data_IF_434955107710
#
_entry.id   IF_434955107710
#
_cell.length_a   1.000
_cell.length_b   1.000
_cell.length_c   1.000
_cell.angle_alpha   90.00
_cell.angle_beta   90.00
_cell.angle_gamma   90.00
#
_symmetry.space_group_name_H-M   'P 1'
#
loop_
_entity.id
_entity.type
_entity.pdbx_description
1 polymer ?
#
# COMPACT_ATOMS: atom_id res chain seq x y z
N UNK A 1 49.01 3.48 -16.04
CA UNK A 1 47.43 2.10 -16.22
C UNK A 1 46.35 3.66 -16.69
N UNK A 2 46.17 3.25 -17.74
CA UNK A 2 44.36 4.00 -18.05
C UNK A 2 43.37 3.30 -16.78
N UNK A 3 43.22 4.31 -16.30
CA UNK A 3 41.53 4.13 -15.68
C UNK A 3 40.67 3.26 -16.81
N UNK A 4 40.22 2.20 -16.68
CA UNK A 4 39.46 1.69 -17.65
C UNK A 4 38.06 1.67 -16.84
N UNK A 5 37.29 2.93 -17.78
CA UNK A 5 35.77 3.03 -17.48
C UNK A 5 34.75 1.82 -17.07
N UNK A 6 34.97 1.56 -15.50
CA UNK A 6 34.00 0.43 -15.19
C UNK A 6 31.98 1.14 -15.67
N UNK A 7 31.52 0.13 -16.16
CA UNK A 7 30.35 0.27 -16.75
C UNK A 7 29.76 -0.41 -14.97
N UNK A 8 28.77 0.07 -14.65
CA UNK A 8 27.83 -0.68 -13.94
C UNK A 8 26.44 -1.27 -14.51
N UNK A 9 25.77 -2.40 -13.50
CA UNK A 9 24.87 -3.06 -14.10
C UNK A 9 23.43 -1.90 -13.39
N UNK A 10 22.31 -1.17 -13.81
CA UNK A 10 21.04 -0.60 -13.43
C UNK A 10 20.23 -1.67 -14.08
N UNK A 11 19.06 -1.77 -12.61
CA UNK A 11 17.81 -2.08 -12.52
C UNK A 11 16.56 -1.00 -12.62
N UNK A 12 16.05 -1.08 -13.99
CA UNK A 12 14.39 -0.06 -13.77
C UNK A 12 13.69 -0.27 -12.96
N UNK A 13 13.05 0.59 -11.97
CA UNK A 13 11.90 0.99 -11.27
C UNK A 13 11.29 -0.45 -11.71
N UNK A 14 10.34 -0.15 -13.18
CA UNK A 14 9.30 -1.07 -13.51
C UNK A 14 10.12 -2.56 -13.32
N UNK A 15 10.91 -2.94 -13.50
CA UNK A 15 11.31 -4.61 -13.27
C UNK A 15 10.67 -5.48 -12.34
N UNK A 16 10.77 -3.89 -10.68
CA UNK A 16 9.70 -4.81 -10.00
C UNK A 16 8.02 -5.11 -10.18
N UNK A 17 7.88 -4.50 -11.16
CA UNK A 17 6.03 -4.25 -11.15
C UNK A 17 5.95 -5.68 -11.56
N UNK A 18 6.89 -6.32 -13.30
CA UNK A 18 6.94 -7.48 -14.28
C UNK A 18 7.19 -8.40 -12.84
N UNK A 19 8.36 -8.75 -11.82
CA UNK A 19 8.35 -9.81 -10.82
C UNK A 19 6.99 -9.70 -9.74
N UNK A 20 6.37 -8.61 -9.65
CA UNK A 20 5.54 -8.98 -8.78
C UNK A 20 4.27 -9.67 -9.57
N UNK A 21 3.64 -9.45 -10.81
CA UNK A 21 3.06 -9.60 -11.32
C UNK A 21 3.29 -10.78 -12.10
N UNK A 22 4.30 -12.02 -12.32
CA UNK A 22 4.70 -12.93 -12.66
C UNK A 22 4.80 -13.72 -11.13
N UNK A 23 5.25 -13.33 -9.86
CA UNK A 23 5.44 -14.26 -8.74
C UNK A 23 3.92 -13.91 -7.89
N UNK A 24 3.14 -13.61 -8.17
CA UNK A 24 1.88 -13.45 -7.15
C UNK A 24 1.05 -13.41 -8.05
N UNK A 25 0.50 -14.34 -8.27
CA UNK A 25 -0.73 -14.96 -10.02
C UNK A 25 -1.74 -14.46 -9.71
N UNK A 26 -2.55 -14.41 -8.44
CA UNK A 26 -3.74 -13.86 -8.37
C UNK A 26 -4.08 -13.51 -7.17
N UNK A 27 -5.08 -12.31 -6.63
CA UNK A 27 -5.55 -11.92 -5.47
C UNK A 27 -5.58 -12.99 -4.58
N UNK A 28 -6.21 -13.90 -4.70
CA UNK A 28 -6.44 -14.73 -3.35
C UNK A 28 -4.89 -14.79 -3.18
N UNK A 29 -3.74 -15.33 -4.34
CA UNK A 29 -2.43 -16.00 -3.47
C UNK A 29 -2.01 -14.47 -2.83
N UNK A 30 -2.33 -14.07 -3.32
CA UNK A 30 -1.91 -11.86 -2.66
C UNK A 30 -2.34 -11.99 -1.48
N UNK A 31 -3.51 -12.15 -0.90
CA UNK A 31 -4.27 -12.04 0.23
C UNK A 31 -3.46 -13.60 1.38
N UNK A 32 -3.52 -14.35 0.91
CA UNK A 32 -2.78 -15.73 1.02
C UNK A 32 -1.53 -15.73 2.03
N UNK A 33 -0.93 -15.06 1.00
CA UNK A 33 0.99 -14.52 1.31
C UNK A 33 1.28 -13.60 2.37
N UNK A 34 0.00 -12.70 2.47
CA UNK A 34 -0.22 -11.48 3.92
C UNK A 34 -0.65 -12.47 5.10
N UNK A 35 -1.15 -12.83 4.85
CA UNK A 35 -2.18 -13.75 5.89
C UNK A 35 -0.45 -14.78 6.61
N UNK A 36 0.05 -15.38 5.21
CA UNK A 36 0.58 -16.50 6.06
C UNK A 36 2.15 -15.07 6.62
N UNK A 37 2.26 -14.16 6.67
CA UNK A 37 3.48 -13.11 7.04
C UNK A 37 2.55 -12.68 8.73
N UNK A 38 1.69 -12.80 8.51
CA UNK A 38 1.03 -12.45 9.94
C UNK A 38 0.81 -13.48 10.89
N UNK A 39 0.81 -14.77 10.62
CA UNK A 39 1.20 -16.14 11.47
C UNK A 39 2.73 -16.37 11.69
N UNK A 40 3.14 -15.98 10.68
CA UNK A 40 4.73 -15.87 10.97
C UNK A 40 5.13 -15.06 11.90
N UNK A 41 4.62 -13.82 12.20
CA UNK A 41 4.65 -13.59 13.18
C UNK A 41 3.74 -13.76 14.61
N UNK A 42 3.48 -15.03 14.49
CA UNK A 42 3.37 -15.62 15.42
C UNK A 42 1.65 -14.88 16.49
N UNK A 43 0.83 -14.48 14.78
CA UNK A 43 -0.39 -13.88 15.58
C UNK A 43 -1.47 -14.86 15.81
N UNK A 44 -1.99 -14.70 16.76
CA UNK A 44 -2.96 -15.89 16.81
C UNK A 44 -4.66 -15.86 16.00
N UNK A 45 -4.76 -14.45 15.59
CA UNK A 45 -5.59 -14.42 14.74
C UNK A 45 -5.06 -13.08 13.40
N UNK A 46 -5.98 -13.31 12.39
CA UNK A 46 -6.01 -12.01 11.90
C UNK A 46 -7.13 -11.63 11.14
N UNK A 47 -7.17 -10.48 11.43
CA UNK A 47 -8.46 -9.55 10.74
C UNK A 47 -8.32 -8.72 9.32
N UNK A 48 -9.25 -9.64 8.70
CA UNK A 48 -9.37 -8.73 7.12
C UNK A 48 -10.67 -8.20 7.19
N UNK A 49 -10.63 -6.62 7.29
CA UNK A 49 -11.54 -5.73 6.77
C UNK A 49 -11.16 -5.29 4.92
N UNK A 50 -12.81 -5.43 4.44
CA UNK A 50 -12.46 -5.08 2.86
C UNK A 50 -13.54 -4.24 2.79
N UNK A 51 -13.49 -2.58 2.31
CA UNK A 51 -13.91 -1.15 2.34
C UNK A 51 -14.13 -1.21 0.75
N UNK A 52 -15.72 -1.54 0.33
CA UNK A 52 -15.25 -1.21 -1.06
C UNK A 52 -16.68 -0.43 -1.83
N UNK A 53 -16.85 0.80 -0.69
CA UNK A 53 -18.41 1.72 -1.16
C UNK A 53 -18.77 1.93 -2.35
N UNK A 54 -17.60 2.26 -3.26
CA UNK A 54 -17.15 3.01 -4.33
C UNK A 54 -17.18 2.28 -5.81
N UNK A 55 -17.64 2.11 -6.40
CA UNK A 55 -17.38 1.64 -7.87
C UNK A 55 -16.15 1.88 -8.45
N UNK A 56 -14.83 1.08 -8.54
CA UNK A 56 -13.66 1.12 -8.96
C UNK A 56 -13.73 2.36 -10.38
N UNK A 57 -14.81 2.18 -11.75
CA UNK A 57 -14.79 3.40 -12.60
C UNK A 57 -14.54 4.91 -11.94
N UNK A 58 -15.41 4.66 -11.15
CA UNK A 58 -15.66 6.38 -10.71
C UNK A 58 -14.58 6.86 -9.74
N UNK A 59 -13.81 5.99 -8.94
CA UNK A 59 -12.67 5.97 -8.60
C UNK A 59 -11.52 6.71 -9.12
N UNK A 60 -11.30 5.25 -10.45
CA UNK A 60 -10.35 6.08 -11.70
C UNK A 60 -10.89 7.01 -12.72
N UNK A 61 -11.91 7.88 -12.92
CA UNK A 61 -12.22 8.99 -13.23
C UNK A 61 -11.82 9.90 -12.46
N UNK A 62 -12.32 10.15 -10.91
CA UNK A 62 -11.46 11.02 -9.75
C UNK A 62 -10.30 11.19 -9.81
N UNK A 63 -9.50 10.03 -9.84
CA UNK A 63 -7.98 9.98 -10.28
C UNK A 63 -7.71 10.72 -11.26
N UNK A 64 -8.16 10.82 -12.10
CA UNK A 64 -7.80 11.36 -13.44
C UNK A 64 -8.28 12.68 -13.56
N UNK A 65 -9.46 13.07 -12.96
CA UNK A 65 -9.87 14.90 -12.87
C UNK A 65 -8.58 15.21 -11.70
N UNK A 66 -8.35 14.82 -10.51
CA UNK A 66 -7.21 15.08 -9.61
C UNK A 66 -6.27 15.04 -10.27
N UNK A 67 -5.70 14.30 -11.33
CA UNK A 67 -4.13 14.17 -11.68
C UNK A 67 -4.38 15.64 -13.14
N UNK A 68 -5.33 15.84 -14.04
CA UNK A 68 -5.22 17.02 -14.71
C UNK A 68 -5.61 18.58 -14.27
N UNK A 69 -5.92 18.24 -12.82
CA UNK A 69 -5.72 19.73 -12.02
C UNK A 69 -4.62 19.94 -11.57
N UNK A 70 -3.93 19.10 -10.94
CA UNK A 70 -2.49 19.20 -10.49
C UNK A 70 -1.50 20.60 -11.16
N UNK A 71 -1.30 20.48 -12.53
CA UNK A 71 -0.69 21.46 -13.26
C UNK A 71 -1.30 22.85 -13.64
N UNK A 72 -2.40 23.03 -12.94
CA UNK A 72 -3.39 24.44 -13.26
C UNK A 72 -2.77 25.15 -12.30
N UNK A 73 -2.40 26.40 -12.60
CA UNK A 73 -2.57 27.25 -11.46
C UNK A 73 -3.81 27.91 -10.70
N UNK A 74 -5.03 27.73 -11.30
CA UNK A 74 -6.20 28.79 -10.74
C UNK A 74 -7.09 27.32 -10.87
N UNK A 75 -7.24 26.38 -9.51
CA UNK A 75 -7.80 25.42 -8.78
C UNK A 75 -8.61 25.90 -7.66
N UNK A 76 -9.97 26.29 -8.15
CA UNK A 76 -10.76 25.95 -6.95
C UNK A 76 -10.99 24.71 -6.33
N UNK A 77 -10.72 24.77 -5.34
CA UNK A 77 -10.77 22.95 -4.37
C UNK A 77 -12.05 22.91 -3.90
N UNK A 78 -12.74 24.10 -4.25
CA UNK A 78 -14.22 23.86 -3.36
C UNK A 78 -14.83 23.19 -4.57
N UNK A 79 -14.54 24.12 -6.02
CA UNK A 79 -15.68 23.55 -7.43
C UNK A 79 -15.29 21.66 -7.18
N UNK A 80 -14.23 21.30 -7.03
CA UNK A 80 -13.25 20.57 -7.31
C UNK A 80 -13.53 19.55 -6.52
N UNK A 81 -13.76 19.59 -5.45
CA UNK A 81 -14.39 18.78 -4.10
C UNK A 81 -15.89 18.29 -4.65
N UNK A 82 -16.96 19.34 -4.72
CA UNK A 82 -17.87 19.60 -4.82
C UNK A 82 -18.53 18.45 -6.01
N UNK A 83 -17.51 18.44 -6.98
CA UNK A 83 -17.82 17.56 -8.37
C UNK A 83 -17.49 16.68 -7.86
N UNK A 84 -16.66 15.89 -7.29
CA UNK A 84 -15.69 14.61 -6.72
C UNK A 84 -17.07 14.00 -6.06
N UNK A 85 -17.63 14.81 -4.93
CA UNK A 85 -18.71 14.55 -3.72
C UNK A 85 -19.52 14.14 -4.92
N UNK A 86 -20.27 14.63 -5.88
CA UNK A 86 -21.33 14.30 -6.67
C UNK A 86 -21.22 12.30 -7.47
N UNK A 87 -19.82 12.52 -7.82
CA UNK A 87 -18.96 11.89 -8.90
C UNK A 87 -19.64 10.47 -8.02
N UNK A 88 -18.84 10.36 -6.69
CA UNK A 88 -18.94 9.77 -5.70
C UNK A 88 -19.56 8.76 -5.28
N UNK A 89 -21.01 10.10 -4.99
CA UNK A 89 -22.35 9.54 -4.67
C UNK A 89 -23.19 8.80 -5.52
N UNK A 90 -22.87 9.40 -6.95
CA UNK A 90 -23.26 8.46 -8.10
C UNK A 90 -22.85 7.19 -8.03
N UNK A 91 -21.34 6.79 -7.82
CA UNK A 91 -20.63 5.70 -7.39
C UNK A 91 -21.02 4.65 -6.36
N UNK A 92 -21.72 5.42 -5.75
CA UNK A 92 -21.98 4.78 -4.30
C UNK A 92 -22.87 3.33 -4.01
N UNK A 93 -22.20 2.39 -3.67
CA UNK A 93 -22.85 0.78 -3.64
C UNK A 93 -23.66 0.62 -2.90
N UNK A 94 -22.57 0.76 -1.04
CA UNK A 94 -23.32 0.23 0.10
C UNK A 94 -24.96 1.51 0.16
N UNK A 95 -25.73 1.07 0.52
CA UNK A 95 -26.91 1.61 0.33
C UNK A 95 -28.37 0.96 1.60
N UNK A 96 -28.79 2.04 2.34
CA UNK A 96 -29.92 1.62 3.28
C UNK A 96 -30.96 0.73 2.77
N UNK A 97 -32.02 0.48 3.01
CA UNK A 97 -33.22 0.17 2.50
C UNK A 97 -34.44 1.10 2.14
N UNK A 98 -33.92 2.55 2.55
CA UNK A 98 -34.71 3.47 2.06
C UNK A 98 -33.59 4.21 0.57
N UNK A 99 -33.01 3.20 0.11
CA UNK A 99 -31.71 4.18 -0.75
C UNK A 99 -30.84 4.89 0.04
N UNK A 100 -30.55 5.32 0.96
CA UNK A 100 -29.62 6.14 1.28
C UNK A 100 -28.53 5.59 1.38
N UNK A 101 -27.30 7.00 1.40
CA UNK A 101 -25.69 6.42 1.39
C UNK A 101 -25.23 5.90 2.55
N UNK A 102 -24.86 5.00 3.34
CA UNK A 102 -24.30 4.27 4.84
C UNK A 102 -22.54 4.72 4.19
N UNK A 103 -22.63 5.85 4.57
CA UNK A 103 -21.02 6.24 4.93
C UNK A 103 -20.71 6.15 6.66
N UNK A 104 -20.22 4.41 7.03
CA UNK A 104 -20.01 4.18 7.83
C UNK A 104 -18.67 4.87 8.87
N UNK A 105 -17.62 5.19 7.73
CA UNK A 105 -16.77 5.79 8.34
C UNK A 105 -16.36 7.12 7.68
N UNK A 106 -17.35 7.88 7.43
CA UNK A 106 -17.65 9.72 7.33
C UNK A 106 -16.40 9.45 5.86
N UNK A 107 -16.44 8.95 4.87
CA UNK A 107 -15.35 9.33 3.72
C UNK A 107 -15.65 10.66 3.06
N UNK A 108 -17.09 10.45 2.66
CA UNK A 108 -17.59 11.87 2.00
C UNK A 108 -16.96 13.06 2.69
N UNK A 109 -17.40 13.22 4.18
CA UNK A 109 -16.97 14.22 4.77
C UNK A 109 -15.67 14.35 4.94
N UNK A 110 -14.84 13.44 4.67
CA UNK A 110 -13.05 13.48 4.48
C UNK A 110 -12.44 14.14 3.59
N UNK A 111 -13.76 13.87 1.96
CA UNK A 111 -13.62 14.33 0.98
C UNK A 111 -13.72 16.15 1.19
N UNK A 112 -14.43 16.30 1.79
CA UNK A 112 -15.65 17.47 1.86
C UNK A 112 -14.25 18.72 2.91
N UNK A 113 -13.54 18.11 3.79
CA UNK A 113 -12.46 18.65 5.12
C UNK A 113 -11.42 18.56 3.94
N UNK A 114 -10.74 17.43 3.43
CA UNK A 114 -9.49 17.72 3.06
C UNK A 114 -9.37 19.58 2.33
N UNK A 115 -8.08 20.12 2.92
CA UNK A 115 -7.72 21.35 3.08
C UNK A 115 -6.78 22.19 1.70
N UNK A 116 -6.32 20.83 1.07
CA UNK A 116 -5.30 21.01 0.14
C UNK A 116 -5.44 19.95 -1.30
N UNK A 117 -4.77 19.50 -2.27
CA UNK A 117 -4.86 18.78 -3.16
C UNK A 117 -4.52 16.97 -2.76
N UNK A 118 -3.23 16.89 -2.14
CA UNK A 118 -3.30 16.48 -1.31
C UNK A 118 -3.88 15.34 -0.38
N UNK A 119 -4.06 16.21 0.93
CA UNK A 119 -5.13 15.83 1.37
C UNK A 119 -6.72 15.17 0.99
N UNK A 120 -6.75 15.74 -0.14
CA UNK A 120 -7.85 15.61 -0.81
C UNK A 120 -7.67 14.09 -1.74
N UNK A 121 -6.71 14.11 -2.42
CA UNK A 121 -6.18 12.56 -3.37
C UNK A 121 -6.15 11.84 -2.20
N UNK A 122 -5.71 11.31 -0.85
CA UNK A 122 -5.43 10.90 0.35
C UNK A 122 -7.08 10.30 0.69
N UNK A 123 -7.76 11.37 0.33
CA UNK A 123 -9.13 10.91 0.98
C UNK A 123 -9.89 10.20 0.15
N UNK A 124 -9.82 10.34 -1.38
CA UNK A 124 -10.07 9.31 -2.74
C UNK A 124 -9.20 7.99 -2.27
N UNK A 125 -8.28 8.23 -2.02
CA UNK A 125 -7.71 6.64 -2.05
C UNK A 125 -7.50 6.30 -0.58
N UNK A 126 -8.73 6.37 0.38
CA UNK A 126 -9.03 5.48 1.43
C UNK A 126 -10.61 5.04 1.30
N UNK A 127 -11.04 6.10 -0.34
CA UNK A 127 -12.52 5.61 -0.22
C UNK A 127 -12.67 4.21 -0.03
N UNK A 128 -11.86 3.28 -0.98
CA UNK A 128 -12.01 1.89 -1.26
C UNK A 128 -10.27 1.30 -0.50
N UNK A 129 -10.43 0.10 -0.01
CA UNK A 129 -9.42 -0.49 0.79
C UNK A 129 -9.41 -1.73 1.05
N UNK A 130 -8.52 -2.60 1.36
CA UNK A 130 -8.11 -3.98 2.13
C UNK A 130 -7.37 -3.48 3.12
N UNK A 131 -7.63 -3.86 4.56
CA UNK A 131 -7.01 -3.63 5.43
C UNK A 131 -6.93 -5.08 5.99
N UNK A 132 -5.75 -5.40 6.53
CA UNK A 132 -5.41 -6.87 7.00
C UNK A 132 -4.32 -6.98 8.40
N UNK A 133 -4.93 -6.71 9.24
CA UNK A 133 -4.02 -6.65 11.14
C UNK A 133 -4.27 -7.70 11.71
N UNK A 134 -2.93 -8.07 12.39
CA UNK A 134 -2.47 -8.74 13.13
C UNK A 134 -2.22 -8.23 14.27
N UNK A 135 -1.97 -9.54 15.67
CA UNK A 135 -1.56 -8.59 16.61
C UNK A 135 -0.27 -10.02 17.48
N UNK A 136 0.90 -10.37 16.16
CA UNK A 136 2.14 -10.87 16.27
C UNK A 136 3.12 -10.21 16.82
N UNK A 137 3.97 -10.57 16.53
CA UNK A 137 5.19 -9.71 17.15
C UNK A 137 5.14 -8.30 16.95
N UNK A 138 5.22 -8.02 15.77
CA UNK A 138 6.02 -6.78 15.18
C UNK A 138 7.01 -6.60 14.76
N UNK A 139 7.01 -5.69 14.05
CA UNK A 139 8.54 -5.01 13.70
C UNK A 139 9.32 -3.68 14.49
N UNK A 140 10.83 -4.13 14.36
CA UNK A 140 10.94 -2.63 14.70
C UNK A 140 12.41 -1.64 13.64
N UNK A 141 12.15 -0.66 13.62
CA UNK A 141 13.07 0.27 12.91
C UNK A 141 13.66 -0.66 11.73
N UNK A 142 14.76 -1.40 12.12
CA UNK A 142 15.26 -2.04 11.56
C UNK A 142 15.00 -3.12 10.90
N UNK A 143 14.07 -4.34 11.52
CA UNK A 143 13.27 -5.50 10.53
C UNK A 143 12.44 -4.48 9.88
N UNK A 144 12.23 -3.31 9.74
CA UNK A 144 10.78 -2.65 8.62
C UNK A 144 11.50 -1.95 7.79
N UNK A 145 13.19 -1.77 7.35
CA UNK A 145 13.81 -1.05 6.76
C UNK A 145 14.68 -2.27 6.20
N UNK A 146 15.56 -3.13 6.48
CA UNK A 146 16.15 -3.66 5.91
C UNK A 146 15.69 -5.29 5.38
N UNK A 147 14.55 -5.72 6.19
CA UNK A 147 14.67 -7.38 6.55
C UNK A 147 13.25 -6.87 5.02
N UNK A 148 12.05 -5.78 5.13
CA UNK A 148 11.02 -5.50 4.60
C UNK A 148 11.15 -5.64 3.41
N UNK A 149 12.49 -4.04 2.68
CA UNK A 149 12.12 -3.74 1.78
C UNK A 149 13.21 -4.87 0.81
N UNK A 150 13.66 -5.23 1.45
CA UNK A 150 15.48 -6.52 0.66
C UNK A 150 14.44 -7.55 -0.17
N UNK A 151 14.85 -7.79 -1.16
CA UNK A 151 14.24 -9.23 -1.81
C UNK A 151 15.95 -9.88 -1.79
N UNK A 152 15.30 -11.21 -1.52
CA UNK A 152 16.52 -12.47 -1.58
C UNK A 152 16.86 -12.50 -0.02
N UNK A 153 16.57 -12.08 0.68
CA UNK A 153 16.84 -11.97 2.03
C UNK A 153 16.58 -13.50 2.88
N UNK A 154 18.11 -14.28 3.04
CA UNK A 154 18.06 -15.44 4.06
C UNK A 154 17.53 -15.16 5.87
N UNK A 155 17.00 -13.69 5.96
CA UNK A 155 16.68 -13.67 7.56
C UNK A 155 15.34 -14.66 8.16
N UNK A 156 14.33 -14.94 7.23
CA UNK A 156 13.94 -16.52 7.41
C UNK A 156 14.49 -17.68 7.50
N UNK A 157 15.53 -17.74 6.98
CA UNK A 157 16.40 -19.22 6.79
C UNK A 157 17.03 -19.34 8.44
N UNK A 158 17.65 -17.69 8.73
CA UNK A 158 18.50 -17.94 10.03
C UNK A 158 17.70 -17.88 11.50
N UNK A 159 16.41 -17.41 10.97
CA UNK A 159 15.14 -17.60 12.12
C UNK A 159 14.63 -18.52 12.14
N UNK A 160 14.42 -19.62 11.05
CA UNK A 160 13.46 -20.38 10.61
C UNK A 160 12.56 -20.96 11.78
N UNK A 161 12.75 -21.11 12.82
CA UNK A 161 12.16 -21.65 14.15
C UNK A 161 11.39 -20.71 14.90
N UNK A 162 9.69 -20.63 14.85
CA UNK A 162 8.83 -20.15 15.68
C UNK A 162 9.64 -20.28 17.13
N UNK A 163 8.84 -19.39 18.17
CA UNK A 163 8.84 -19.73 19.54
C UNK A 163 8.39 -21.30 20.13
N UNK A 164 7.27 -21.51 19.43
CA UNK A 164 6.48 -22.63 19.39
C UNK A 164 7.43 -24.01 18.64
N UNK A 165 8.55 -24.13 18.03
CA UNK A 165 9.26 -25.04 17.16
C UNK A 165 8.60 -25.25 15.95
N UNK A 166 7.75 -24.88 15.35
CA UNK A 166 6.99 -24.80 14.02
C UNK A 166 7.95 -24.21 13.03
N UNK A 167 7.80 -24.80 11.98
CA UNK A 167 8.54 -24.10 10.66
C UNK A 167 7.79 -22.90 10.45
N UNK A 168 8.42 -21.53 9.91
CA UNK A 168 7.94 -20.92 8.99
C UNK A 168 7.76 -21.07 7.65
N UNK A 169 6.27 -20.27 7.41
CA UNK A 169 5.47 -20.88 6.54
C UNK A 169 5.97 -19.80 4.65
N UNK A 170 6.40 -18.81 5.43
CA UNK A 170 6.70 -18.00 3.87
C UNK A 170 8.24 -17.91 4.14
N UNK A 171 8.77 -18.48 3.07
CA UNK A 171 10.70 -18.35 2.82
C UNK A 171 10.87 -17.55 2.05
N UNK A 172 10.31 -16.85 1.17
CA UNK A 172 10.70 -16.42 -0.77
C UNK A 172 10.93 -15.10 -0.31
N UNK A 173 10.81 -14.47 0.39
CA UNK A 173 10.93 -12.97 0.52
C UNK A 173 10.13 -12.11 -0.45
N UNK A 174 9.12 -12.81 -0.66
CA UNK A 174 8.07 -11.66 -1.93
C UNK A 174 6.88 -11.41 -1.28
N UNK A 175 6.10 -11.57 0.18
CA UNK A 175 4.90 -11.80 0.54
C UNK A 175 4.90 -10.11 0.04
N UNK A 176 5.46 -9.56 0.37
CA UNK A 176 5.65 -7.66 0.00
C UNK A 176 4.72 -7.31 -1.39
N UNK A 177 5.47 -8.19 -2.05
CA UNK A 177 5.13 -7.61 -3.64
C UNK A 177 3.23 -8.39 -3.53
N UNK A 178 2.58 -9.01 -2.58
CA UNK A 178 1.19 -9.09 -2.06
C UNK A 178 0.41 -7.83 -2.35
N UNK A 179 0.98 -6.81 -1.59
CA UNK A 179 0.43 -5.40 -1.42
C UNK A 179 0.28 -4.68 -2.73
N UNK A 180 0.92 -4.58 -3.37
CA UNK A 180 1.40 -4.29 -4.87
C UNK A 180 0.78 -4.77 -6.04
N UNK A 181 0.25 -5.83 -5.90
CA UNK A 181 -0.72 -6.39 -6.76
C UNK A 181 -2.18 -6.23 -6.02
N UNK A 182 -2.40 -5.86 -4.45
CA UNK A 182 -3.66 -5.64 -3.72
C UNK A 182 -4.29 -4.26 -4.29
N UNK A 183 -3.35 -3.02 -4.43
CA UNK A 183 -3.45 -1.89 -4.33
C UNK A 183 -2.53 -1.17 -5.05
N UNK A 184 -2.66 0.25 -5.34
CA UNK A 184 -1.77 1.04 -5.65
C UNK A 184 -0.86 1.87 -4.98
N UNK A 185 -1.53 1.85 -4.11
CA UNK A 185 -0.99 2.30 -2.74
C UNK A 185 -1.00 1.51 -1.46
N UNK A 186 0.07 1.40 -0.59
CA UNK A 186 0.04 0.35 0.72
C UNK A 186 0.52 1.31 1.63
N UNK A 187 0.02 1.42 3.18
CA UNK A 187 0.33 1.40 4.35
C UNK A 187 0.77 0.34 5.15
N UNK A 188 1.88 0.12 5.89
CA UNK A 188 2.27 -0.51 6.92
C UNK A 188 2.49 0.10 8.43
N UNK A 189 1.74 -0.15 9.28
CA UNK A 189 1.78 0.31 10.57
C UNK A 189 2.20 -1.38 11.70
N UNK A 190 3.33 -0.88 11.81
CA UNK A 190 4.13 -1.94 13.17
C UNK A 190 4.12 -1.38 14.45
N UNK A 191 4.44 -2.13 15.54
CA UNK A 191 4.73 -1.93 16.47
C UNK A 191 4.82 -2.90 16.97
N UNK A 192 6.29 -3.10 18.12
CA UNK A 192 6.77 -4.34 18.23
C UNK A 192 7.07 -3.86 20.00
N UNK A 193 7.37 -5.03 20.81
CA UNK A 193 7.68 -4.95 22.33
C UNK A 193 9.02 -4.45 22.89
N UNK A 194 8.92 -3.28 23.01
CA UNK A 194 10.45 -2.39 23.66
C UNK A 194 10.28 -0.90 22.69
N UNK A 195 9.49 -1.32 21.78
CA UNK A 195 9.80 0.28 20.80
C UNK A 195 8.70 1.02 21.39
N UNK A 196 9.07 2.42 21.65
CA UNK A 196 8.69 3.46 22.13
C UNK A 196 7.34 4.30 21.21
N UNK A 197 7.71 4.35 19.67
CA UNK A 197 6.92 4.75 18.96
C UNK A 197 6.10 3.56 18.02
N UNK A 198 5.35 4.12 17.05
CA UNK A 198 4.42 2.92 16.03
C UNK A 198 5.38 3.15 14.50
N UNK A 199 5.98 2.30 14.16
CA UNK A 199 7.16 2.57 12.86
C UNK A 199 5.77 2.15 11.44
N UNK A 200 5.81 3.13 10.26
CA UNK A 200 5.06 3.12 9.46
C UNK A 200 5.66 3.81 8.00
N UNK A 201 5.09 3.32 6.83
CA UNK A 201 6.06 3.41 5.72
C UNK A 201 4.82 3.10 4.42
N UNK A 202 4.92 4.27 4.11
CA UNK A 202 4.13 4.18 2.88
C UNK A 202 4.37 3.45 1.22
N UNK A 203 4.05 3.07 0.73
CA UNK A 203 4.45 2.91 -0.77
C UNK A 203 3.27 3.22 -1.52
N UNK A 204 3.83 4.21 -2.82
CA UNK A 204 3.11 4.23 -3.80
C UNK A 204 3.77 3.58 -5.35
N UNK A 205 3.01 2.57 -5.16
CA UNK A 205 3.32 1.36 -6.47
C UNK A 205 3.33 2.19 -7.61
N UNK A 206 2.50 3.20 -8.16
CA UNK A 206 2.10 4.05 -9.11
C UNK A 206 3.24 4.47 -9.60
N UNK A 207 4.64 4.84 -8.25
CA UNK A 207 5.60 5.54 -8.84
C UNK A 207 6.98 4.30 -9.44
N UNK A 208 6.63 3.19 -9.42
CA UNK A 208 7.54 2.44 -10.18
C UNK A 208 6.75 2.34 -11.48
N UNK A 209 6.44 2.59 -12.40
CA UNK A 209 5.62 2.50 -13.82
C UNK A 209 6.56 3.74 -14.55
N UNK A 210 7.23 4.66 -13.74
CA UNK A 210 8.25 5.46 -14.95
C UNK A 210 9.53 4.35 -15.45
N UNK A 211 9.79 4.49 -16.37
CA UNK A 211 10.91 3.77 -17.50
C UNK A 211 12.18 4.61 -16.90
N UNK A 212 11.99 5.72 -16.35
CA UNK A 212 13.04 6.02 -16.39
C UNK A 212 13.91 6.10 -15.26
N UNK A 213 12.84 5.92 -14.24
CA UNK A 213 13.34 5.39 -12.69
C UNK A 213 14.11 4.12 -12.41
N UNK A 214 15.41 4.48 -11.45
CA UNK A 214 16.30 3.30 -11.19
C UNK A 214 15.76 3.16 -10.18
N UNK A 215 15.72 1.57 -9.57
CA UNK A 215 15.35 0.92 -8.51
C UNK A 215 16.13 1.77 -6.88
N UNK A 216 17.45 2.19 -7.67
CA UNK A 216 18.00 2.80 -6.37
C UNK A 216 17.49 4.25 -6.26
N UNK A 217 17.00 4.90 -6.83
CA UNK A 217 16.57 6.17 -6.96
C UNK A 217 15.23 6.10 -5.92
N UNK A 218 14.63 5.02 -5.74
CA UNK A 218 13.38 4.70 -5.03
C UNK A 218 13.53 4.93 -3.57
N UNK A 219 12.84 6.35 -2.94
CA UNK A 219 12.29 6.46 -1.56
C UNK A 219 11.75 6.44 -0.81
N UNK A 220 11.31 5.43 0.36
CA UNK A 220 10.27 5.68 0.61
C UNK A 220 10.07 6.38 2.36
N UNK A 221 9.34 7.57 2.14
CA UNK A 221 8.93 7.75 3.42
C UNK A 221 8.62 7.67 5.02
N UNK A 222 9.56 7.30 6.25
CA UNK A 222 9.07 6.61 7.20
C UNK A 222 8.47 7.27 8.27
N UNK A 223 7.59 7.35 8.84
CA UNK A 223 6.72 7.71 9.99
C UNK A 223 6.74 7.30 10.84
N UNK A 224 7.71 8.33 11.86
CA UNK A 224 7.34 8.24 12.87
C UNK A 224 6.35 9.12 14.20
#
# INVERSE_FOLDING_TARGET
MEDSEMANFQVAARTLLHLGSELITSDEVAIYELLKNAFDAESPRVKIRIMCPVNSKILRECNTLLAAQFNKKNIVLCELKADLIDKIKGGWILKGEDGSIIDSENKLYNIHSADNIDTLKNACLKLNYIEITDSGKGMDENNLLDAFLKIGTSYKDINGIKTDGKAVLGNKGIGRLSMMRLGGKSLIETWCKGSEYLHAIEFDWQSFDSSDLLLSEINFPILK
#
